data_IF_073058928664
#
_entry.id   IF_073058928664
#
_cell.length_a   1.000
_cell.length_b   1.000
_cell.length_c   1.000
_cell.angle_alpha   90.00
_cell.angle_beta   90.00
_cell.angle_gamma   90.00
#
_symmetry.space_group_name_H-M   'P 1'
#
loop_
_entity.id
_entity.type
_entity.pdbx_description
1 polymer ?
#
# COMPACT_ATOMS: atom_id res chain seq x y z
N UNK A 1 0.25 -18.51 -13.68
CA UNK A 1 -0.17 -17.51 -14.25
C UNK A 1 -1.17 -16.21 -13.85
N UNK A 2 -1.93 -16.64 -13.63
CA UNK A 2 -3.17 -16.07 -12.85
C UNK A 2 -2.72 -15.79 -11.30
N UNK A 3 -2.10 -16.35 -11.13
CA UNK A 3 -1.34 -16.20 -9.40
C UNK A 3 -0.24 -15.02 -9.27
N UNK A 4 0.25 -15.15 -10.49
CA UNK A 4 1.29 -13.78 -10.60
C UNK A 4 0.97 -12.38 -10.25
N UNK A 5 0.37 -12.22 -11.62
CA UNK A 5 -1.04 -11.08 -12.18
C UNK A 5 -1.65 -10.65 -10.86
N UNK A 6 -2.29 -11.40 -9.76
CA UNK A 6 -2.94 -11.20 -8.63
C UNK A 6 -1.82 -10.39 -7.36
N UNK A 7 -0.87 -10.97 -7.89
CA UNK A 7 0.36 -10.68 -6.37
C UNK A 7 0.78 -8.83 -7.18
N UNK A 8 1.00 -8.86 -8.30
CA UNK A 8 1.32 -7.72 -9.12
C UNK A 8 0.83 -6.46 -8.66
N UNK A 9 -0.66 -7.15 -8.71
CA UNK A 9 -1.96 -6.03 -8.68
C UNK A 9 -2.03 -5.99 -6.96
N UNK A 10 -1.88 -6.61 -5.82
CA UNK A 10 -1.54 -7.00 -4.93
C UNK A 10 -0.28 -5.52 -3.99
N UNK A 11 0.89 -5.49 -4.67
CA UNK A 11 2.05 -4.76 -4.79
C UNK A 11 1.35 -3.27 -5.14
N UNK A 12 0.94 -3.29 -6.26
CA UNK A 12 0.55 -1.85 -6.50
C UNK A 12 -0.63 -1.24 -5.81
N UNK A 13 -1.52 -2.05 -4.97
CA UNK A 13 -2.64 -1.17 -4.03
C UNK A 13 -1.46 -1.33 -2.94
N UNK A 14 -0.72 -1.93 -2.43
CA UNK A 14 -0.22 -1.69 -1.64
C UNK A 14 0.97 -0.58 -1.22
N UNK A 15 1.42 -0.38 -2.70
CA UNK A 15 2.57 1.02 -3.54
C UNK A 15 1.04 2.35 -2.97
N UNK A 16 -0.01 1.96 -3.69
CA UNK A 16 -1.08 3.59 -3.17
C UNK A 16 -1.37 3.40 -2.16
N UNK A 17 -1.27 3.00 -1.22
CA UNK A 17 -1.50 3.38 0.34
C UNK A 17 0.18 3.65 1.00
N UNK A 18 0.98 3.79 0.39
CA UNK A 18 1.95 4.41 1.01
C UNK A 18 2.43 5.62 0.31
N UNK A 19 2.06 5.96 -0.92
CA UNK A 19 1.73 7.06 -1.50
C UNK A 19 0.81 8.57 -1.12
N UNK A 20 -0.36 7.98 -0.60
CA UNK A 20 -1.72 8.46 -0.34
C UNK A 20 -1.69 8.90 0.88
N UNK A 21 -1.97 10.09 1.38
CA UNK A 21 -1.67 10.55 2.77
C UNK A 21 -3.09 10.17 3.50
N UNK A 22 -2.78 9.29 4.77
CA UNK A 22 -4.24 8.86 5.22
C UNK A 22 -4.34 7.68 5.30
N UNK A 23 -3.80 6.89 4.11
CA UNK A 23 -3.97 5.67 4.47
C UNK A 23 -2.88 4.71 4.76
N UNK A 24 -2.77 3.29 5.31
CA UNK A 24 -2.06 2.64 5.60
C UNK A 24 -1.59 1.38 4.56
N UNK A 25 -0.44 1.43 4.37
CA UNK A 25 0.36 0.56 3.31
C UNK A 25 0.73 -0.96 3.74
N UNK A 26 0.91 -0.74 4.99
CA UNK A 26 0.76 -2.25 6.56
C UNK A 26 -0.75 -2.84 6.28
N UNK A 27 -1.65 -1.64 6.44
CA UNK A 27 -3.22 -2.30 6.46
C UNK A 27 -3.87 -2.81 5.24
N UNK A 28 -2.99 -2.26 4.32
CA UNK A 28 -3.39 -2.80 3.35
C UNK A 28 -2.72 -4.26 3.04
N UNK A 29 -1.68 -4.59 3.29
CA UNK A 29 -0.85 -5.73 3.28
C UNK A 29 -1.63 -6.53 3.70
N UNK A 30 -1.79 -6.52 5.30
CA UNK A 30 -2.70 -7.00 5.94
C UNK A 30 -4.13 -7.61 5.51
N UNK A 31 -4.88 -6.97 4.82
CA UNK A 31 -6.02 -7.37 4.23
C UNK A 31 -6.07 -7.93 3.01
N UNK A 32 -4.83 -7.99 2.23
CA UNK A 32 -4.81 -8.59 1.16
C UNK A 32 -3.88 -9.64 1.48
N UNK A 33 -3.71 -9.93 2.68
CA UNK A 33 -3.44 -11.79 3.25
C UNK A 33 -1.50 -11.89 2.99
N UNK A 34 -1.14 -10.59 2.98
CA UNK A 34 0.52 -10.25 2.56
C UNK A 34 1.30 -10.39 3.82
N UNK A 35 0.57 -9.37 4.60
CA UNK A 35 0.88 -9.23 6.22
C UNK A 35 1.50 -10.61 7.02
N UNK A 36 0.40 -11.14 6.88
CA UNK A 36 1.20 -12.75 8.09
C UNK A 36 2.06 -13.49 7.26
N UNK A 37 2.06 -13.44 5.89
CA UNK A 37 3.61 -14.00 5.20
C UNK A 37 5.05 -13.37 5.41
N UNK A 38 4.46 -11.96 5.27
CA UNK A 38 5.09 -11.25 5.68
C UNK A 38 6.27 -11.42 7.35
N UNK A 39 5.89 -11.16 8.07
CA UNK A 39 5.46 -11.36 9.33
C UNK A 39 6.29 -13.12 9.80
N UNK A 40 5.61 -13.87 9.23
CA UNK A 40 5.99 -15.55 9.32
C UNK A 40 7.85 -15.21 8.53
N UNK A 41 7.79 -14.58 7.42
CA UNK A 41 9.32 -14.44 6.44
C UNK A 41 10.29 -13.91 7.56
N UNK A 42 9.59 -12.94 8.35
CA UNK A 42 11.05 -11.83 9.08
C UNK A 42 10.97 -12.50 10.45
N UNK A 43 9.97 -13.63 11.08
CA UNK A 43 10.23 -14.97 12.40
C UNK A 43 11.59 -15.54 11.47
N UNK A 44 11.01 -16.28 10.89
CA UNK A 44 11.93 -17.63 10.17
C UNK A 44 12.40 -17.44 9.07
N UNK A 45 13.26 -16.50 8.43
CA UNK A 45 13.97 -15.99 7.37
C UNK A 45 14.70 -17.35 6.64
N UNK A 46 14.95 -17.87 7.26
CA UNK A 46 16.12 -18.48 6.55
C UNK A 46 15.67 -20.52 5.98
N UNK A 47 13.79 -20.59 6.93
CA UNK A 47 13.43 -21.62 6.57
C UNK A 47 12.59 -22.17 5.24
N UNK A 48 12.37 -21.15 4.82
CA UNK A 48 11.74 -21.01 3.74
C UNK A 48 12.03 -19.88 2.70
N UNK A 49 13.08 -19.68 2.60
CA UNK A 49 13.90 -18.69 2.26
C UNK A 49 13.53 -18.31 0.76
N UNK A 50 13.63 -19.32 -0.50
CA UNK A 50 13.33 -19.35 -1.44
C UNK A 50 12.05 -19.13 -2.16
N UNK A 51 11.07 -19.66 -1.35
CA UNK A 51 9.73 -20.00 -1.64
C UNK A 51 9.10 -18.63 -1.17
N UNK A 52 9.69 -17.94 -0.20
CA UNK A 52 9.46 -16.37 0.48
C UNK A 52 9.58 -15.78 -1.01
N UNK A 53 10.97 -15.29 -0.78
CA UNK A 53 11.42 -14.80 -2.16
C UNK A 53 10.53 -14.64 -3.20
N UNK A 54 10.34 -15.37 -4.24
CA UNK A 54 9.72 -15.81 -5.14
C UNK A 54 8.32 -15.26 -5.02
N UNK A 55 7.77 -15.11 -3.55
CA UNK A 55 6.01 -14.51 -3.43
C UNK A 55 6.44 -12.95 -3.20
N UNK A 56 7.18 -12.38 -2.88
CA UNK A 56 7.77 -11.20 -2.64
C UNK A 56 7.63 -10.53 -4.02
N UNK A 57 8.78 -11.79 -5.15
CA UNK A 57 9.12 -10.94 -6.26
C UNK A 57 8.38 -10.35 -6.87
N UNK A 58 7.26 -10.81 -7.20
CA UNK A 58 6.31 -10.24 -8.22
C UNK A 58 5.36 -8.95 -7.43
N UNK A 59 5.49 -9.09 -6.01
CA UNK A 59 4.62 -8.07 -4.79
C UNK A 59 5.58 -6.68 -5.03
N UNK A 60 7.00 -6.95 -5.44
CA UNK A 60 7.80 -5.99 -5.35
C UNK A 60 8.12 -5.18 -6.53
N UNK A 61 7.78 -6.01 -7.68
CA UNK A 61 7.91 -5.29 -8.49
C UNK A 61 6.11 -4.95 -8.95
N UNK A 62 5.28 -5.16 -8.51
CA UNK A 62 3.60 -4.30 -8.63
C UNK A 62 3.86 -3.09 -7.55
N UNK A 63 5.01 -3.29 -6.60
CA UNK A 63 5.13 -1.61 -5.60
C UNK A 63 5.82 -1.05 -6.25
N UNK A 64 7.02 -1.18 -7.33
CA UNK A 64 7.43 -0.31 -7.87
C UNK A 64 6.64 0.27 -9.36
N UNK A 65 6.22 -0.43 -9.55
CA UNK A 65 4.79 -0.22 -10.68
C UNK A 65 3.99 0.58 -10.37
N UNK A 66 3.40 0.74 -9.23
CA UNK A 66 2.81 1.47 -8.58
C UNK A 66 3.18 2.97 -8.16
N UNK A 67 4.69 2.76 -7.78
CA UNK A 67 4.87 4.09 -7.30
C UNK A 67 5.22 4.84 -8.58
N UNK A 68 5.65 4.24 -9.83
CA UNK A 68 6.09 4.68 -10.73
C UNK A 68 5.18 5.25 -11.94
N UNK A 69 3.75 4.69 -11.72
CA UNK A 69 2.76 4.91 -12.11
C UNK A 69 1.88 5.83 -11.44
N UNK A 70 1.89 5.61 -10.52
CA UNK A 70 1.06 6.75 -9.45
C UNK A 70 1.62 7.47 -8.68
N UNK A 71 2.70 8.24 -9.09
CA UNK A 71 3.74 8.74 -7.94
C UNK A 71 3.52 10.31 -8.54
N UNK A 72 3.72 11.02 -9.91
CA UNK A 72 3.21 11.75 -10.93
C UNK A 72 1.52 12.48 -10.68
N UNK A 73 0.39 11.69 -11.24
CA UNK A 73 -0.72 11.57 -11.14
C UNK A 73 -1.20 12.33 -9.44
N UNK A 74 -0.52 11.11 -8.52
CA UNK A 74 -1.08 11.74 -7.17
C UNK A 74 0.00 12.72 -6.43
N UNK A 75 1.19 13.17 -6.88
CA UNK A 75 1.38 14.14 -6.84
C UNK A 75 0.72 15.76 -7.14
N UNK A 76 0.12 15.66 -8.61
CA UNK A 76 -0.61 16.37 -9.21
C UNK A 76 -1.97 16.73 -8.31
N UNK A 77 -2.58 15.90 -8.28
CA UNK A 77 -3.67 15.93 -7.07
C UNK A 77 -3.32 16.59 -5.83
N UNK A 78 -2.10 16.36 -5.64
CA UNK A 78 -1.81 16.81 -3.85
C UNK A 78 -1.82 18.34 -3.98
N UNK A 79 -0.99 18.72 -5.49
CA UNK A 79 -0.51 19.72 -5.83
C UNK A 79 -1.88 21.26 -5.75
N UNK A 80 -2.74 20.58 -6.73
CA UNK A 80 -3.83 21.46 -7.59
C UNK A 80 -4.67 21.30 -6.25
N UNK A 81 -4.88 20.08 -6.11
CA UNK A 81 -6.06 20.02 -4.85
C UNK A 81 -5.81 18.84 -3.55
N UNK A 82 -5.09 19.82 -3.04
CA UNK A 82 -4.34 19.67 -1.83
C UNK A 82 -5.38 19.76 -0.41
N UNK A 83 -6.53 20.33 -0.28
CA UNK A 83 -7.18 20.82 0.54
C UNK A 83 -8.65 19.54 0.37
N UNK A 84 -8.98 19.78 -0.81
CA UNK A 84 -9.86 18.54 -1.03
C UNK A 84 -9.59 16.68 -0.68
N UNK A 85 -8.31 16.85 -1.05
CA UNK A 85 -7.62 15.19 -0.88
C UNK A 85 -7.31 14.92 0.41
N UNK A 86 -6.97 16.12 1.29
CA UNK A 86 -6.78 16.35 2.71
C UNK A 86 -7.71 15.87 3.65
N UNK A 87 -8.82 17.02 3.02
CA UNK A 87 -10.02 16.56 4.01
C UNK A 87 -10.47 15.86 3.94
N UNK A 88 -11.12 14.65 2.56
CA UNK A 88 -11.70 13.48 2.55
C UNK A 88 -10.80 12.55 3.17
N UNK A 89 -9.28 12.52 3.53
CA UNK A 89 -8.21 11.36 4.53
C UNK A 89 -8.53 11.92 6.07
N UNK A 90 -9.01 13.03 6.34
CA UNK A 90 -8.90 13.75 7.68
C UNK A 90 -10.26 14.04 8.24
N UNK A 91 -11.00 14.16 7.62
CA UNK A 91 -12.53 14.81 7.72
C UNK A 91 -13.43 13.72 8.98
N UNK A 92 -13.02 12.67 8.92
CA UNK A 92 -13.19 11.54 10.01
C UNK A 92 -13.29 11.93 11.31
N UNK A 93 -12.05 12.57 11.83
CA UNK A 93 -11.39 12.90 12.86
C UNK A 93 -11.49 14.17 13.48
N UNK A 94 -12.54 15.13 12.80
CA UNK A 94 -13.18 16.70 13.35
C UNK A 94 -14.68 16.01 13.52
N UNK A 95 -14.68 15.57 14.39
CA UNK A 95 -15.88 15.65 14.71
C UNK A 95 -15.86 16.95 15.25
N UNK A 96 -17.82 17.48 15.74
CA UNK A 96 -17.79 18.99 15.73
C UNK A 96 -17.57 19.48 17.07
N UNK A 97 -16.99 18.63 18.48
CA UNK A 97 -16.72 19.04 19.72
C UNK A 97 -15.59 20.06 19.68
N UNK A 98 -15.56 20.90 18.21
CA UNK A 98 -14.46 21.63 18.83
C UNK A 98 -14.69 23.00 17.67
N UNK A 99 -16.29 23.07 17.49
CA UNK A 99 -16.75 23.98 17.27
C UNK A 99 -17.77 24.74 17.87
N UNK A 100 -17.19 25.07 19.36
CA UNK A 100 -17.55 25.80 20.67
C UNK A 100 -16.57 27.12 21.31
#
# INVERSE_FOLDING_TARGET
>A
MLSWISKIIKGIVIALGFILPGISGGVLAAILGIYERMIRFLAHPFKNFKEDVLYFLPVAIGMLLGIGLFSYPIEYLLEHYQVYVLWSFRVPLLEPSQAL
#
